data_IF_456437107443
#
_entry.id   IF_456437107443
#
_cell.length_a   1.000
_cell.length_b   1.000
_cell.length_c   1.000
_cell.angle_alpha   90.00
_cell.angle_beta   90.00
_cell.angle_gamma   90.00
#
_symmetry.space_group_name_H-M   'P 1'
#
loop_
_entity.id
_entity.type
_entity.pdbx_description
1 polymer ?
#
# COMPACT_ATOMS: atom_id res chain seq x y z
N UNK A 1 -40.14 14.10 -88.92
CA UNK A 1 -39.35 14.24 -87.88
C UNK A 1 -39.00 12.58 -87.23
N UNK A 2 -39.91 11.94 -88.13
CA UNK A 2 -39.82 10.20 -88.04
C UNK A 2 -38.21 9.95 -88.41
N UNK A 3 -37.78 10.32 -89.61
CA UNK A 3 -36.26 9.99 -90.22
C UNK A 3 -35.38 10.54 -89.43
N UNK A 4 -35.33 11.62 -88.76
CA UNK A 4 -34.28 11.71 -87.38
C UNK A 4 -34.25 10.71 -86.41
N UNK A 5 -35.66 10.41 -85.51
CA UNK A 5 -35.85 9.84 -84.96
C UNK A 5 -35.43 8.08 -84.97
N UNK A 6 -35.27 7.22 -86.14
CA UNK A 6 -34.49 6.40 -86.88
C UNK A 6 -33.56 6.41 -87.03
N UNK A 7 -32.69 7.54 -87.98
CA UNK A 7 -31.38 7.29 -87.83
C UNK A 7 -30.91 7.68 -86.21
N UNK A 8 -31.36 8.12 -85.33
CA UNK A 8 -30.87 8.47 -83.80
C UNK A 8 -30.90 6.68 -83.34
N UNK A 9 -32.23 6.57 -83.54
CA UNK A 9 -32.42 4.90 -83.04
C UNK A 9 -31.22 3.97 -83.93
N UNK A 10 -30.72 4.22 -85.02
CA UNK A 10 -29.33 3.20 -85.61
C UNK A 10 -28.05 3.39 -85.42
N UNK A 11 -28.60 4.83 -84.98
CA UNK A 11 -26.75 4.93 -84.50
C UNK A 11 -27.07 4.56 -82.90
N UNK A 12 -27.95 4.84 -82.06
CA UNK A 12 -28.23 4.15 -80.72
C UNK A 12 -27.79 2.45 -80.87
N UNK A 13 -28.18 1.99 -81.49
CA UNK A 13 -28.75 0.59 -81.64
C UNK A 13 -26.97 0.16 -81.98
N UNK A 14 -26.41 0.62 -83.02
CA UNK A 14 -24.82 0.49 -83.47
C UNK A 14 -23.70 0.66 -82.16
N UNK A 15 -24.34 1.57 -81.11
CA UNK A 15 -23.31 2.03 -79.88
C UNK A 15 -23.96 0.31 -79.23
N UNK A 16 -25.00 0.36 -78.79
CA UNK A 16 -25.05 -0.56 -78.04
C UNK A 16 -23.46 -1.62 -77.69
N UNK A 17 -23.16 -2.66 -78.59
CA UNK A 17 -22.03 -3.09 -78.52
C UNK A 17 -20.49 -2.32 -77.99
N UNK A 18 -20.55 -1.27 -78.33
CA UNK A 18 -19.55 -0.37 -77.57
C UNK A 18 -19.58 0.04 -76.50
N UNK A 19 -20.75 -0.32 -76.10
CA UNK A 19 -21.18 0.32 -74.03
C UNK A 19 -21.04 -1.03 -73.82
N UNK A 20 -21.33 -2.07 -74.31
CA UNK A 20 -21.10 -3.63 -73.64
C UNK A 20 -19.44 -4.04 -73.55
N UNK A 21 -18.95 -3.51 -74.33
CA UNK A 21 -17.49 -3.39 -74.65
C UNK A 21 -16.70 -2.52 -73.33
N UNK A 22 -16.85 -1.47 -73.29
CA UNK A 22 -16.59 -0.54 -72.37
C UNK A 22 -16.93 -0.92 -71.15
N UNK A 23 -17.81 -1.63 -70.93
CA UNK A 23 -17.99 -1.93 -69.70
C UNK A 23 -17.87 -3.37 -69.14
N UNK A 24 -17.58 -4.14 -69.99
CA UNK A 24 -16.87 -5.35 -69.44
C UNK A 24 -15.07 -4.85 -69.67
N UNK A 25 -14.73 -3.66 -70.31
CA UNK A 25 -13.57 -3.29 -69.67
C UNK A 25 -13.32 -2.52 -68.51
N UNK A 26 -14.76 -2.14 -67.85
CA UNK A 26 -14.82 -1.43 -66.87
C UNK A 26 -14.53 -2.20 -65.12
N UNK A 27 -15.52 -3.42 -65.84
CA UNK A 27 -15.04 -4.70 -64.58
C UNK A 27 -13.72 -5.62 -64.94
N UNK A 28 -13.21 -5.28 -65.68
CA UNK A 28 -12.03 -6.24 -66.06
C UNK A 28 -10.98 -5.17 -65.18
N UNK A 29 -10.64 -3.92 -65.76
CA UNK A 29 -9.85 -2.80 -65.08
C UNK A 29 -10.40 -2.67 -63.38
N UNK A 30 -11.51 -2.77 -62.73
CA UNK A 30 -11.99 -3.10 -61.37
C UNK A 30 -11.28 -3.60 -60.82
N UNK A 31 -11.41 -4.89 -61.33
CA UNK A 31 -11.28 -6.87 -60.65
C UNK A 31 -9.66 -6.68 -61.07
N UNK A 32 -9.27 -6.72 -61.64
CA UNK A 32 -7.52 -7.03 -62.79
C UNK A 32 -6.62 -5.93 -61.93
N UNK A 33 -6.83 -4.67 -62.14
CA UNK A 33 -6.33 -3.34 -61.80
C UNK A 33 -5.86 -2.68 -60.66
N UNK A 34 -7.51 -2.34 -60.50
CA UNK A 34 -7.75 -1.21 -59.51
C UNK A 34 -8.01 -1.69 -58.16
N UNK A 35 -7.81 -3.61 -57.86
CA UNK A 35 -8.07 -4.13 -56.64
C UNK A 35 -6.89 -4.41 -56.27
N UNK A 36 -5.77 -4.72 -57.19
CA UNK A 36 -4.69 -5.19 -56.67
C UNK A 36 -3.68 -4.21 -56.54
N UNK A 37 -4.16 -2.64 -57.15
CA UNK A 37 -3.27 -1.86 -57.00
C UNK A 37 -3.68 -1.56 -55.29
N UNK A 38 -4.67 -0.93 -55.10
CA UNK A 38 -5.64 -0.66 -53.92
C UNK A 38 -4.67 -1.60 -52.64
N UNK A 39 -4.81 -2.95 -52.43
CA UNK A 39 -3.81 -3.68 -51.95
C UNK A 39 -2.56 -3.46 -51.19
N UNK A 40 -1.58 -2.84 -52.71
CA UNK A 40 -0.59 -2.66 -52.46
C UNK A 40 -0.14 -1.68 -52.15
N UNK A 41 -1.44 -0.65 -52.15
CA UNK A 41 -0.99 1.04 -51.58
C UNK A 41 -1.47 0.65 -50.14
N UNK A 42 -2.45 0.01 -49.62
CA UNK A 42 -2.49 -0.65 -48.57
C UNK A 42 -1.48 -1.40 -47.47
N UNK A 43 -0.67 -2.20 -47.54
CA UNK A 43 -0.02 -3.14 -47.54
C UNK A 43 1.36 -2.14 -47.33
N UNK A 44 1.42 -1.19 -47.96
CA UNK A 44 2.31 0.00 -48.03
C UNK A 44 2.44 0.94 -46.72
N UNK A 45 1.02 0.96 -46.47
CA UNK A 45 0.60 2.33 -45.64
C UNK A 45 0.36 1.48 -44.35
N UNK A 46 0.46 -0.20 -44.26
CA UNK A 46 0.31 -0.50 -43.26
C UNK A 46 1.61 -0.50 -42.81
N UNK A 47 2.79 -1.17 -43.07
CA UNK A 47 4.19 -1.33 -43.19
C UNK A 47 5.03 -0.18 -42.94
N UNK A 48 4.26 1.34 -43.41
CA UNK A 48 5.26 2.66 -43.17
C UNK A 48 4.14 3.39 -41.79
N UNK A 49 2.85 3.56 -41.85
CA UNK A 49 2.02 4.13 -40.77
C UNK A 49 1.10 3.68 -40.08
N UNK A 50 1.10 2.03 -40.47
CA UNK A 50 0.85 1.20 -39.74
C UNK A 50 1.31 0.79 -38.32
N UNK A 51 3.08 0.30 -39.05
CA UNK A 51 3.83 0.07 -38.18
C UNK A 51 4.27 0.92 -36.73
N UNK A 52 4.17 2.17 -37.41
CA UNK A 52 3.94 3.59 -36.68
C UNK A 52 3.16 3.61 -35.53
N UNK A 53 2.08 3.56 -35.90
CA UNK A 53 0.89 3.92 -35.64
C UNK A 53 0.67 2.55 -34.36
N UNK A 54 0.97 1.40 -34.18
CA UNK A 54 1.04 0.22 -33.45
C UNK A 54 2.44 -0.03 -32.43
N UNK A 55 3.64 0.57 -32.75
CA UNK A 55 4.37 1.13 -32.33
C UNK A 55 4.19 2.38 -30.91
N UNK A 56 3.77 3.26 -31.18
CA UNK A 56 3.11 4.31 -30.24
C UNK A 56 1.76 3.82 -29.46
N UNK A 57 1.47 2.55 -29.65
CA UNK A 57 0.03 2.23 -29.47
C UNK A 57 0.46 1.38 -28.00
N UNK A 58 1.75 0.76 -28.58
CA UNK A 58 2.66 -0.34 -28.03
C UNK A 58 3.15 0.56 -26.52
N UNK A 59 3.95 1.53 -27.14
CA UNK A 59 4.65 2.19 -25.97
C UNK A 59 3.67 3.10 -24.87
N UNK A 60 2.66 3.56 -25.76
CA UNK A 60 1.46 3.81 -24.64
C UNK A 60 0.55 2.96 -23.33
N UNK A 61 0.63 1.62 -24.27
CA UNK A 61 0.04 0.91 -23.26
C UNK A 61 1.26 0.42 -22.45
N UNK A 62 2.83 0.51 -22.51
CA UNK A 62 3.39 0.58 -21.77
C UNK A 62 3.90 0.93 -20.80
N UNK A 63 3.70 2.45 -20.84
CA UNK A 63 3.95 3.81 -20.28
C UNK A 63 2.69 3.57 -19.54
N UNK A 64 1.32 3.56 -19.84
CA UNK A 64 -0.09 3.06 -18.69
C UNK A 64 0.57 1.97 -18.07
N UNK A 65 0.86 1.23 -18.43
CA UNK A 65 0.98 0.14 -17.31
C UNK A 65 1.99 0.43 -16.67
N UNK A 66 3.50 0.89 -16.83
CA UNK A 66 4.26 1.48 -15.70
C UNK A 66 3.83 2.47 -14.83
N UNK A 67 3.07 3.34 -15.28
CA UNK A 67 2.17 4.61 -14.46
C UNK A 67 1.18 3.69 -13.50
N UNK A 68 0.52 2.60 -13.53
CA UNK A 68 -0.07 1.84 -13.05
C UNK A 68 0.57 1.10 -11.88
N UNK A 69 1.54 1.04 -11.91
CA UNK A 69 2.84 -0.27 -11.50
C UNK A 69 3.40 0.67 -10.38
N UNK A 70 3.95 1.87 -10.88
CA UNK A 70 4.24 2.85 -9.96
C UNK A 70 3.43 3.35 -8.84
N UNK A 71 2.25 3.78 -9.52
CA UNK A 71 1.27 4.14 -8.64
C UNK A 71 0.83 2.94 -7.39
N UNK A 72 0.82 1.60 -7.55
CA UNK A 72 0.34 0.89 -7.02
C UNK A 72 1.38 0.88 -5.86
N UNK A 73 2.88 0.47 -6.24
CA UNK A 73 3.95 0.67 -5.80
C UNK A 73 3.61 2.12 -4.75
N UNK A 74 3.60 3.43 -4.93
CA UNK A 74 3.24 4.43 -4.16
C UNK A 74 2.45 3.90 -2.56
N UNK A 75 1.42 3.82 -3.29
CA UNK A 75 0.08 3.22 -2.48
C UNK A 75 0.67 2.70 -0.98
N UNK A 76 0.63 1.26 -1.56
CA UNK A 76 1.65 -0.18 -0.69
C UNK A 76 2.63 0.79 0.11
N UNK A 77 3.77 1.45 -0.55
CA UNK A 77 4.46 2.27 0.47
C UNK A 77 3.99 2.96 1.40
N UNK A 78 2.81 4.12 1.16
CA UNK A 78 2.72 4.70 1.78
C UNK A 78 1.47 3.96 3.08
N UNK A 79 1.18 3.39 2.67
CA UNK A 79 -0.34 2.18 3.51
C UNK A 79 0.71 1.05 4.68
N UNK A 80 2.01 0.60 4.21
CA UNK A 80 3.30 0.58 5.19
C UNK A 80 3.86 1.26 6.02
N UNK A 81 3.91 2.64 5.51
CA UNK A 81 4.67 3.62 6.53
C UNK A 81 3.55 4.20 6.95
N UNK A 82 2.02 3.77 7.32
CA UNK A 82 1.01 4.18 8.10
C UNK A 82 0.94 3.02 9.06
N UNK A 83 0.98 2.11 8.56
CA UNK A 83 0.88 0.90 9.35
C UNK A 83 2.08 0.34 10.62
N UNK A 84 3.34 1.02 9.98
CA UNK A 84 4.31 1.18 10.97
C UNK A 84 4.06 2.43 11.78
N UNK A 85 4.16 3.27 11.55
CA UNK A 85 3.96 4.46 12.57
C UNK A 85 2.91 4.09 13.50
N UNK A 86 1.69 3.75 13.14
CA UNK A 86 0.41 3.01 13.99
C UNK A 86 0.99 2.22 15.22
N UNK A 87 2.09 1.57 14.43
CA UNK A 87 2.39 0.09 15.51
C UNK A 87 3.45 0.45 16.38
N UNK A 88 4.42 1.57 15.74
CA UNK A 88 5.48 2.07 16.79
C UNK A 88 4.34 3.03 18.26
N UNK A 89 3.72 3.46 17.40
CA UNK A 89 2.75 4.82 18.29
C UNK A 89 2.41 3.76 19.53
N UNK A 90 1.51 2.87 19.14
CA UNK A 90 1.38 1.35 20.07
C UNK A 90 2.22 1.05 21.25
N UNK A 91 3.22 0.63 20.21
CA UNK A 91 4.20 -0.13 20.76
C UNK A 91 4.78 1.37 21.97
N UNK A 92 4.87 2.40 21.71
CA UNK A 92 5.19 3.29 22.31
C UNK A 92 4.38 3.94 23.47
N UNK A 93 3.23 3.57 23.36
CA UNK A 93 2.19 3.80 24.41
C UNK A 93 2.42 2.55 25.47
N UNK A 94 2.03 1.42 24.63
CA UNK A 94 2.17 0.08 26.17
C UNK A 94 3.59 0.44 26.50
N UNK A 95 4.47 0.44 26.16
CA UNK A 95 5.63 0.34 26.71
C UNK A 95 5.35 1.62 28.21
N UNK A 96 5.21 3.25 27.55
CA UNK A 96 5.07 3.80 28.72
C UNK A 96 4.08 3.61 29.88
N UNK A 97 3.07 2.66 29.36
CA UNK A 97 1.98 2.37 30.27
C UNK A 97 2.94 1.33 31.34
N UNK A 98 3.33 0.48 30.59
CA UNK A 98 4.21 -0.80 31.22
C UNK A 98 5.30 -0.25 32.59
N UNK A 99 5.80 0.88 32.27
CA UNK A 99 7.32 1.75 32.97
C UNK A 99 6.20 2.14 33.99
N UNK A 100 5.08 3.34 33.69
CA UNK A 100 4.28 4.03 34.49
C UNK A 100 3.59 2.79 35.79
N UNK A 101 3.19 1.48 35.81
CA UNK A 101 2.89 0.37 36.47
C UNK A 101 3.96 -0.11 37.15
N UNK A 102 4.82 0.17 36.66
CA UNK A 102 6.07 -0.93 37.43
C UNK A 102 6.54 0.35 38.26
N UNK A 103 7.18 1.54 37.99
CA UNK A 103 6.82 2.84 38.77
C UNK A 103 5.95 2.94 39.91
N UNK A 104 4.53 2.68 40.00
CA UNK A 104 3.92 2.60 40.79
C UNK A 104 3.93 1.50 41.51
N UNK A 105 4.53 0.02 41.30
CA UNK A 105 4.49 -0.96 41.66
C UNK A 105 5.78 -0.67 43.10
N UNK A 106 6.98 -0.25 42.47
CA UNK A 106 7.79 -0.23 43.02
C UNK A 106 7.96 1.12 44.44
N UNK A 107 7.17 2.20 43.62
CA UNK A 107 6.99 3.02 44.89
C UNK A 107 5.83 2.15 46.12
N UNK A 108 5.01 1.60 45.51
CA UNK A 108 4.20 0.71 46.45
C UNK A 108 4.66 0.15 47.56
N UNK A 109 5.93 -1.08 46.91
CA UNK A 109 6.48 -1.45 47.86
C UNK A 109 7.33 -0.74 48.50
N UNK A 110 8.31 0.36 48.68
CA UNK A 110 9.16 0.73 48.68
C UNK A 110 8.07 1.66 50.21
N UNK A 111 7.34 2.16 49.97
CA UNK A 111 6.13 2.69 50.72
C UNK A 111 5.56 1.72 51.89
N UNK A 112 5.21 0.64 51.60
CA UNK A 112 5.05 -0.96 52.38
C UNK A 112 6.30 -0.74 53.04
N UNK A 113 7.41 -1.25 52.94
CA UNK A 113 8.67 -1.99 52.93
C UNK A 113 8.92 -1.21 54.19
N UNK A 114 8.86 0.78 54.45
CA UNK A 114 9.29 1.55 55.04
C UNK A 114 8.10 1.84 56.40
N UNK A 115 6.98 1.28 56.09
CA UNK A 115 5.86 1.20 57.21
C UNK A 115 5.94 -0.23 58.01
N UNK A 116 6.46 -1.40 57.62
CA UNK A 116 7.06 -2.64 57.92
C UNK A 116 8.59 -2.33 58.99
N UNK A 117 9.59 -1.62 58.09
CA UNK A 117 10.42 -1.12 59.00
C UNK A 117 9.97 -0.42 60.10
N UNK A 118 8.99 0.81 60.00
CA UNK A 118 9.03 1.70 61.12
C UNK A 118 8.19 1.11 62.08
N UNK A 119 7.37 0.27 61.49
CA UNK A 119 6.69 -1.11 62.85
C UNK A 119 7.59 -1.65 63.60
N UNK A 120 8.56 -2.38 62.59
CA UNK A 120 9.54 -3.42 63.79
C UNK A 120 10.52 -2.49 64.42
N UNK A 121 10.88 -1.55 64.40
CA UNK A 121 11.54 -0.51 64.90
C UNK A 121 10.90 0.05 65.58
N UNK A 122 9.39 0.14 66.10
CA UNK A 122 8.78 0.72 67.26
C UNK A 122 8.31 -0.65 68.32
N UNK A 123 8.05 -1.90 67.70
CA UNK A 123 8.44 -2.74 68.62
C UNK A 123 9.52 -3.34 69.40
N UNK A 124 11.13 -3.35 68.58
CA UNK A 124 12.26 -3.39 68.98
C UNK A 124 12.44 -2.23 70.13
N UNK A 125 12.05 -1.18 70.07
CA UNK A 125 12.20 -0.28 71.18
C UNK A 125 11.75 -0.88 71.94
N UNK A 126 10.65 -1.28 71.74
CA UNK A 126 9.56 -1.63 73.35
C UNK A 126 9.95 -2.69 74.34
N UNK A 127 10.44 -3.83 73.24
CA UNK A 127 11.43 -5.28 73.84
C UNK A 127 12.58 -4.43 74.27
N UNK A 128 13.38 -3.84 73.73
CA UNK A 128 14.75 -3.19 74.24
C UNK A 128 14.47 -2.63 75.69
N UNK A 129 13.55 -1.96 75.67
CA UNK A 129 13.34 -1.14 77.03
C UNK A 129 13.15 -2.27 77.82
N UNK A 130 11.89 -2.87 78.17
CA UNK A 130 11.73 -4.08 78.70
C UNK A 130 12.86 -4.81 78.96
N UNK A 131 13.72 -5.28 78.11
CA UNK A 131 15.15 -5.94 78.48
C UNK A 131 15.65 -4.84 79.46
N UNK A 132 16.07 -4.12 79.44
CA UNK A 132 17.03 -2.75 80.03
C UNK A 132 16.36 -2.89 81.21
N UNK A 133 15.15 -3.24 81.15
CA UNK A 133 14.60 -2.61 82.53
C UNK A 133 14.72 -3.66 83.65
N UNK A 134 14.27 -5.45 82.90
CA UNK A 134 15.11 -6.27 83.22
C UNK A 134 16.51 -6.68 83.99
N UNK A 135 17.32 -5.77 82.92
CA UNK A 135 18.53 -6.15 83.38
C UNK A 135 19.22 -5.06 84.49
N UNK A 136 18.08 -4.20 84.33
CA UNK A 136 18.47 -3.23 85.49
C UNK A 136 18.21 -3.45 87.17
N UNK A 137 17.33 -4.31 87.19
CA UNK A 137 16.49 -5.14 87.90
C UNK A 137 17.92 -5.83 88.37
N UNK A 138 17.88 -7.10 87.88
CA UNK A 138 18.70 -8.10 88.08
C UNK A 138 20.18 -7.25 88.51
N UNK A 139 20.97 -6.52 87.54
CA UNK A 139 22.14 -5.22 88.72
C UNK A 139 21.78 -4.96 89.93
N UNK A 140 20.87 -4.32 90.38
CA UNK A 140 20.23 -4.07 91.51
C UNK A 140 20.37 -5.37 92.36
N UNK A 141 19.59 -6.01 92.29
CA UNK A 141 19.20 -7.43 92.89
C UNK A 141 20.99 -8.18 93.29
N UNK A 142 21.71 -7.80 92.48
CA UNK A 142 22.77 -8.36 92.74
C UNK A 142 24.03 -7.48 93.54
N UNK A 143 23.86 -6.46 93.70
CA UNK A 143 24.50 -5.42 94.56
C UNK A 143 23.94 -5.69 95.76
N UNK A 144 22.30 -5.61 95.84
CA UNK A 144 21.60 -5.91 97.10
C UNK A 144 21.88 -6.88 98.02
N UNK A 145 22.46 -7.94 97.05
CA UNK A 145 22.42 -9.38 98.02
C UNK A 145 24.38 -9.28 98.44
N UNK A 146 25.13 -8.54 97.68
CA UNK A 146 26.52 -7.97 97.90
C UNK A 146 26.85 -7.47 99.20
N UNK A 147 25.68 -6.68 99.97
CA UNK A 147 25.70 -5.71 100.45
C UNK A 147 25.14 -6.56 102.02
N UNK A 148 24.26 -7.45 102.47
CA UNK A 148 24.03 -7.83 102.79
C UNK A 148 24.95 -9.75 103.53
N UNK A 149 26.54 -9.41 103.10
CA UNK A 149 26.78 -10.77 103.40
C UNK A 149 27.98 -9.82 103.77
#
# INVERSE_FOLDING_TARGET
>A
MDETLRALGGILLKAIPTFVLVFVLYLYLGRVFFRPLEKVLRKRYEATEGARKLADESLANATAKTEEYEAAMRAARADLYRELEQLRRELQQERAAKLEEARHKAEAQVTEGKAQLAAQVQELKQTLAAESEALANQIADSILRRRTA
#
